data_IF_696083779837
#
_entry.id   IF_696083779837
#
_cell.length_a   1.000
_cell.length_b   1.000
_cell.length_c   1.000
_cell.angle_alpha   90.00
_cell.angle_beta   90.00
_cell.angle_gamma   90.00
#
_symmetry.space_group_name_H-M   'P 1'
#
loop_
_entity.id
_entity.type
_entity.pdbx_description
1 polymer ?
#
# COMPACT_ATOMS: atom_id res chain seq x y z
N UNK A 1 -10.69 -5.87 -4.92
CA UNK A 1 -11.86 -6.63 -5.22
C UNK A 1 -11.61 -7.98 -4.70
N UNK A 2 -12.32 -8.05 -3.42
CA UNK A 2 -12.81 -9.79 -3.13
C UNK A 2 -13.83 -9.84 -4.04
N UNK A 3 -13.50 -11.75 -4.82
CA UNK A 3 -14.23 -12.16 -5.72
C UNK A 3 -15.67 -12.37 -4.96
N UNK A 4 -15.69 -12.58 -3.67
CA UNK A 4 -17.03 -13.20 -3.50
C UNK A 4 -18.08 -12.20 -3.23
N UNK A 5 -18.23 -10.75 -3.54
CA UNK A 5 -19.27 -9.81 -3.69
C UNK A 5 -20.34 -9.87 -4.50
N UNK A 6 -20.11 -10.54 -5.89
CA UNK A 6 -20.58 -10.30 -6.53
C UNK A 6 -22.48 -10.96 -6.71
N UNK A 7 -22.61 -11.56 -5.61
CA UNK A 7 -24.14 -12.41 -6.01
C UNK A 7 -25.06 -11.58 -5.40
N UNK A 8 -25.38 -10.77 -4.24
CA UNK A 8 -26.93 -10.38 -3.66
C UNK A 8 -26.45 -8.75 -3.72
N UNK A 9 -27.29 -8.12 -4.68
CA UNK A 9 -27.21 -6.58 -3.91
C UNK A 9 -28.47 -6.70 -3.46
N UNK A 10 -28.19 -6.50 -2.06
CA UNK A 10 -29.14 -5.88 -1.00
C UNK A 10 -28.65 -5.08 -0.37
N UNK A 11 -28.64 -3.50 -0.63
CA UNK A 11 -27.64 -2.52 -0.33
C UNK A 11 -27.71 -2.37 1.14
N UNK A 12 -28.66 -2.63 1.97
CA UNK A 12 -28.77 -2.38 3.78
C UNK A 12 -28.27 -3.70 4.12
N UNK A 13 -28.13 -4.55 4.06
CA UNK A 13 -27.82 -5.86 5.25
C UNK A 13 -26.59 -5.75 5.46
N UNK A 14 -26.90 -6.34 7.17
CA UNK A 14 -25.66 -6.32 8.40
C UNK A 14 -24.50 -6.87 7.73
N UNK A 15 -24.09 -7.70 6.75
CA UNK A 15 -23.10 -8.69 5.80
C UNK A 15 -22.57 -7.64 5.35
N UNK A 16 -23.00 -6.84 4.36
CA UNK A 16 -22.54 -6.00 3.68
C UNK A 16 -21.61 -5.19 4.84
N UNK A 17 -22.36 -4.24 5.93
CA UNK A 17 -21.37 -3.33 6.62
C UNK A 17 -20.49 -4.29 7.83
N UNK A 18 -20.32 -5.47 7.46
CA UNK A 18 -19.27 -5.56 8.05
C UNK A 18 -18.13 -6.50 7.23
N UNK A 19 -18.36 -6.56 6.18
CA UNK A 19 -17.21 -6.99 4.83
C UNK A 19 -16.92 -5.45 4.63
N UNK A 20 -17.51 -4.26 4.32
CA UNK A 20 -16.93 -2.93 4.19
C UNK A 20 -16.09 -2.60 5.29
N UNK A 21 -16.19 -2.95 6.60
CA UNK A 21 -15.62 -2.95 7.54
C UNK A 21 -14.23 -3.76 7.68
N UNK A 22 -14.36 -4.66 7.31
CA UNK A 22 -12.84 -5.58 7.47
C UNK A 22 -11.96 -4.96 6.30
N UNK A 23 -12.72 -5.27 5.22
CA UNK A 23 -12.14 -4.50 4.11
C UNK A 23 -11.44 -3.21 3.92
N UNK A 24 -12.05 -2.31 4.72
CA UNK A 24 -11.09 -0.85 5.42
C UNK A 24 -10.25 -1.27 5.99
N UNK A 25 -10.29 -1.74 7.01
CA UNK A 25 -9.23 -2.26 8.20
C UNK A 25 -8.12 -3.10 7.53
N UNK A 26 -8.29 -3.49 6.90
CA UNK A 26 -7.08 -4.54 5.83
C UNK A 26 -6.57 -3.33 5.06
N UNK A 27 -6.94 -2.78 4.72
CA UNK A 27 -6.48 -1.58 3.72
C UNK A 27 -6.02 -0.94 4.31
N UNK A 28 -6.44 -0.08 5.13
CA UNK A 28 -5.65 1.07 6.15
C UNK A 28 -4.56 0.73 6.57
N UNK A 29 -4.72 -0.38 7.20
CA UNK A 29 -3.16 -1.44 8.23
C UNK A 29 -2.32 -1.41 6.73
N UNK A 30 -2.55 -1.94 5.39
CA UNK A 30 -1.58 -2.10 4.42
C UNK A 30 -1.46 -0.63 3.80
N UNK A 31 -1.82 0.45 3.58
CA UNK A 31 -1.17 1.94 3.39
C UNK A 31 -0.64 2.29 4.53
N UNK A 32 -1.15 2.17 6.10
CA UNK A 32 -0.24 2.68 7.12
C UNK A 32 1.33 2.15 6.61
N UNK A 33 1.46 0.48 6.75
CA UNK A 33 2.69 -0.42 6.14
C UNK A 33 3.44 0.02 5.79
N UNK A 34 2.77 0.43 4.22
CA UNK A 34 3.36 0.92 2.87
C UNK A 34 3.83 2.81 3.35
N UNK A 35 2.89 3.35 3.79
CA UNK A 35 3.47 4.63 3.80
C UNK A 35 4.99 4.48 4.83
N UNK A 36 4.91 3.95 5.91
CA UNK A 36 5.78 3.58 6.72
C UNK A 36 7.38 2.93 6.28
N UNK A 37 7.18 2.01 5.06
CA UNK A 37 8.11 1.41 4.89
C UNK A 37 8.98 2.45 3.84
N UNK A 38 8.06 2.97 2.99
CA UNK A 38 8.39 3.87 1.84
C UNK A 38 8.89 5.28 2.70
N UNK A 39 8.88 5.89 3.56
CA UNK A 39 9.55 6.85 4.65
C UNK A 39 10.68 6.34 5.37
N UNK A 40 11.23 5.01 5.81
CA UNK A 40 12.17 4.24 5.87
C UNK A 40 13.11 4.21 4.84
N UNK A 41 12.76 4.10 3.87
CA UNK A 41 13.54 3.31 2.45
C UNK A 41 14.16 4.36 1.71
N UNK A 42 13.44 5.50 1.96
CA UNK A 42 13.73 6.71 1.50
C UNK A 42 14.40 7.23 1.76
N UNK A 43 14.80 7.22 3.60
CA UNK A 43 15.88 7.72 4.50
C UNK A 43 16.90 7.29 4.18
N UNK A 44 17.03 5.51 4.09
CA UNK A 44 17.67 5.09 3.58
C UNK A 44 18.35 4.92 2.44
N UNK A 45 18.02 5.31 1.47
CA UNK A 45 18.83 5.46 -0.08
C UNK A 45 18.80 6.82 -0.48
N UNK A 46 18.81 7.92 0.95
CA UNK A 46 18.75 9.12 0.68
C UNK A 46 18.20 9.86 -0.47
N UNK A 47 16.94 9.47 -1.02
CA UNK A 47 16.09 10.03 -2.12
C UNK A 47 16.17 11.41 -1.41
N UNK A 48 16.01 12.53 -1.10
CA UNK A 48 15.89 13.90 -1.18
C UNK A 48 15.36 14.86 -1.53
N UNK A 49 14.72 15.44 -2.30
CA UNK A 49 14.62 16.51 -2.87
C UNK A 49 15.70 17.51 -3.51
N UNK A 50 17.38 17.05 -3.05
CA UNK A 50 18.26 17.29 -3.55
C UNK A 50 18.66 16.56 -4.84
N UNK A 51 18.63 15.16 -4.80
CA UNK A 51 18.80 13.90 -5.69
C UNK A 51 17.25 14.60 -6.77
N UNK A 52 16.70 15.13 -6.65
CA UNK A 52 15.60 15.11 -7.74
C UNK A 52 15.83 16.28 -8.47
N UNK A 53 16.48 17.48 -7.65
CA UNK A 53 16.76 18.98 -8.43
C UNK A 53 18.02 18.33 -9.75
N UNK A 54 19.08 17.53 -8.92
CA UNK A 54 20.11 17.05 -9.85
C UNK A 54 19.80 16.03 -10.48
N UNK A 55 19.35 14.91 -10.63
CA UNK A 55 18.26 14.01 -11.41
C UNK A 55 17.38 13.03 -11.16
N UNK A 56 16.53 14.13 -11.85
CA UNK A 56 15.25 13.46 -11.91
C UNK A 56 14.45 12.28 -12.42
N UNK A 57 15.16 11.74 -13.50
CA UNK A 57 15.34 10.13 -13.71
C UNK A 57 15.72 9.35 -12.43
N UNK A 58 17.03 9.52 -12.56
CA UNK A 58 17.55 8.55 -10.93
C UNK A 58 16.80 8.67 -9.83
N UNK A 59 15.85 9.99 -9.71
CA UNK A 59 15.24 10.09 -8.03
C UNK A 59 13.76 9.34 -8.78
N UNK A 60 13.01 9.21 -9.78
CA UNK A 60 12.25 8.56 -10.04
C UNK A 60 12.38 6.82 -10.09
N UNK A 61 13.71 6.14 -10.95
CA UNK A 61 14.14 5.17 -10.72
C UNK A 61 14.39 4.45 -9.12
N UNK A 62 14.95 5.44 -8.64
CA UNK A 62 15.12 5.01 -7.07
C UNK A 62 13.38 5.12 -6.24
N UNK A 63 12.70 5.81 -6.41
CA UNK A 63 11.51 5.64 -6.13
C UNK A 63 10.53 4.57 -6.38
N UNK A 64 10.73 4.23 -7.62
CA UNK A 64 9.70 3.33 -7.84
C UNK A 64 10.51 2.14 -7.63
N UNK A 65 12.03 1.12 -7.75
CA UNK A 65 12.67 0.71 -6.75
C UNK A 65 11.92 0.24 -5.12
N UNK A 66 12.41 1.54 -4.32
CA UNK A 66 12.02 1.78 -3.30
C UNK A 66 9.87 1.43 -3.36
N UNK A 67 9.54 1.50 -3.94
CA UNK A 67 8.11 1.73 -3.98
C UNK A 67 7.52 -0.11 -4.31
N UNK A 68 8.51 -0.71 -5.14
CA UNK A 68 8.19 -1.95 -5.33
C UNK A 68 9.22 -2.71 -4.13
N UNK A 69 9.70 -2.56 -3.65
CA UNK A 69 10.39 -3.14 -2.00
C UNK A 69 9.36 -3.04 -1.20
N UNK A 70 8.12 -1.94 -0.96
CA UNK A 70 7.53 -1.49 0.04
C UNK A 70 6.49 -2.13 -0.18
N UNK A 71 5.93 -2.86 -1.40
CA UNK A 71 4.88 -3.42 -1.94
C UNK A 71 4.91 -4.88 -1.81
N UNK A 72 6.38 -5.25 -1.71
CA UNK A 72 6.85 -6.38 -1.42
C UNK A 72 6.45 -6.90 0.06
N UNK A 73 7.19 -6.41 0.67
CA UNK A 73 6.97 -6.61 1.93
C UNK A 73 5.46 -6.39 2.77
N UNK A 74 5.03 -5.23 2.23
CA UNK A 74 3.35 -5.24 2.61
C UNK A 74 2.57 -6.45 2.12
N UNK A 75 2.91 -7.20 0.82
CA UNK A 75 2.32 -8.45 -0.10
C UNK A 75 2.43 -9.54 0.74
N UNK A 76 3.67 -9.53 1.55
CA UNK A 76 4.42 -10.90 2.76
C UNK A 76 3.32 -10.99 3.79
N UNK A 77 3.53 -9.50 4.45
CA UNK A 77 2.81 -8.99 5.76
C UNK A 77 1.39 -9.19 5.80
N UNK A 78 0.32 -9.10 4.63
CA UNK A 78 -1.34 -9.21 4.05
C UNK A 78 -1.32 -10.73 3.95
N UNK A 79 -0.66 -11.31 3.18
CA UNK A 79 -0.95 -13.09 3.05
C UNK A 79 -0.04 -13.95 3.75
N UNK A 80 0.21 -13.53 5.14
CA UNK A 80 1.09 -14.59 6.38
C UNK A 80 0.06 -13.62 7.83
N UNK A 81 -0.52 -13.22 7.99
CA UNK A 81 -1.54 -12.69 8.75
C UNK A 81 -2.80 -13.64 8.68
#
# INVERSE_FOLDING_TARGET
MCEQCVKEFYPNSTRQRFCNTDYTKVHQQAEALFSRLVKQLSEKEGVTEALKAENQMLWVQRMNNIRSAAMEIVSSELIYC
#
